data_IF_544907829356
#
_entry.id   IF_544907829356
#
_cell.length_a   1.000
_cell.length_b   1.000
_cell.length_c   1.000
_cell.angle_alpha   90.00
_cell.angle_beta   90.00
_cell.angle_gamma   90.00
#
_symmetry.space_group_name_H-M   'P 1'
#
loop_
_entity.id
_entity.type
_entity.pdbx_description
1 polymer ?
#
# COMPACT_ATOMS: atom_id res chain seq x y z
N UNK A 1 10.34 31.24 16.92
CA UNK A 1 11.34 30.77 16.26
C UNK A 1 10.28 29.88 15.57
N UNK A 2 10.28 30.30 14.13
CA UNK A 2 9.87 29.76 12.92
C UNK A 2 11.29 29.38 11.92
N UNK A 3 11.71 28.08 12.16
CA UNK A 3 13.34 28.19 11.82
C UNK A 3 13.41 27.05 10.51
N UNK A 4 12.15 26.19 10.83
CA UNK A 4 12.23 25.51 9.91
C UNK A 4 11.26 25.14 8.52
N UNK A 5 10.73 26.71 8.98
CA UNK A 5 9.38 27.12 7.35
C UNK A 5 9.63 27.14 6.07
N UNK A 6 11.17 27.23 5.70
CA UNK A 6 11.52 27.41 4.17
C UNK A 6 12.80 26.10 3.94
N UNK A 7 12.88 25.58 4.43
CA UNK A 7 13.80 23.83 4.22
C UNK A 7 13.49 23.26 3.43
N UNK A 8 12.11 22.46 3.43
CA UNK A 8 11.36 21.35 2.44
C UNK A 8 10.92 22.55 0.91
N UNK A 9 10.20 23.83 1.61
CA UNK A 9 10.36 24.44 0.14
C UNK A 9 12.09 25.12 -0.91
N UNK A 10 12.75 24.87 -0.50
CA UNK A 10 14.19 25.50 -0.83
C UNK A 10 14.94 24.40 -1.22
N UNK A 11 14.35 23.12 -0.53
CA UNK A 11 15.15 21.98 -0.71
C UNK A 11 14.30 21.31 -2.34
N UNK A 12 12.98 21.25 -2.57
CA UNK A 12 12.05 21.33 -3.34
C UNK A 12 12.44 21.95 -4.57
N UNK A 13 12.72 23.30 -4.35
CA UNK A 13 13.10 24.18 -5.23
C UNK A 13 14.59 23.51 -5.82
N UNK A 14 15.75 23.32 -5.22
CA UNK A 14 16.97 22.70 -5.37
C UNK A 14 16.91 21.56 -6.11
N UNK A 15 16.02 20.71 -5.93
CA UNK A 15 15.62 19.29 -5.86
C UNK A 15 15.17 19.40 -7.55
N UNK A 16 14.32 20.54 -7.69
CA UNK A 16 14.00 20.59 -9.43
C UNK A 16 14.67 21.36 -10.29
N UNK A 17 15.61 21.97 -9.82
CA UNK A 17 17.01 22.72 -10.43
C UNK A 17 17.91 21.86 -10.70
N UNK A 18 17.98 20.83 -9.97
CA UNK A 18 19.37 19.76 -10.04
C UNK A 18 18.73 18.21 -10.81
N UNK A 19 17.58 17.67 -10.70
CA UNK A 19 16.87 17.28 -11.47
C UNK A 19 16.94 17.54 -12.95
N UNK A 20 16.65 18.49 -13.07
CA UNK A 20 16.69 19.47 -14.68
C UNK A 20 17.99 19.34 -15.17
N UNK A 21 19.22 19.25 -14.68
CA UNK A 21 21.02 20.00 -15.12
C UNK A 21 21.95 18.54 -15.38
N UNK A 22 22.04 17.68 -14.20
CA UNK A 22 22.54 16.84 -13.69
C UNK A 22 22.31 15.31 -12.12
N UNK A 23 21.42 14.49 -12.54
CA UNK A 23 20.73 13.39 -11.85
C UNK A 23 21.72 13.31 -10.83
N UNK A 24 21.23 13.35 -9.45
CA UNK A 24 21.80 12.91 -8.18
C UNK A 24 22.49 11.70 -8.07
N UNK A 25 23.63 11.79 -7.99
CA UNK A 25 24.28 10.53 -7.47
C UNK A 25 23.46 9.54 -6.10
N UNK A 26 24.10 8.42 -5.91
CA UNK A 26 23.57 7.66 -4.91
C UNK A 26 24.77 8.32 -3.56
N UNK A 27 25.41 8.48 -3.72
CA UNK A 27 25.93 9.39 -1.97
C UNK A 27 25.62 10.74 -1.62
N UNK A 28 25.30 11.36 -2.82
CA UNK A 28 24.59 12.86 -2.89
C UNK A 28 23.54 13.00 -2.25
N UNK A 29 22.46 11.72 -2.65
CA UNK A 29 21.25 11.31 -2.27
C UNK A 29 21.50 11.12 -0.87
N UNK A 30 21.98 10.17 -0.32
CA UNK A 30 22.61 9.84 1.39
C UNK A 30 23.09 11.05 1.75
N UNK A 31 23.53 12.02 1.38
CA UNK A 31 23.99 13.15 2.36
C UNK A 31 22.48 13.97 2.30
N UNK A 32 21.66 14.39 1.45
CA UNK A 32 20.29 14.88 1.29
C UNK A 32 19.15 14.05 2.39
N UNK A 33 19.66 12.97 2.42
CA UNK A 33 18.74 12.03 3.30
C UNK A 33 19.53 12.35 4.78
N UNK A 34 20.20 12.22 5.17
CA UNK A 34 20.69 12.37 6.36
C UNK A 34 20.11 13.97 6.75
N UNK A 35 20.19 14.96 5.94
CA UNK A 35 19.66 16.35 6.37
C UNK A 35 18.41 16.21 6.26
N UNK A 36 16.96 15.54 5.79
CA UNK A 36 15.78 15.41 5.83
C UNK A 36 15.87 14.48 7.04
N UNK A 37 16.37 13.46 7.62
CA UNK A 37 16.58 12.82 8.76
C UNK A 37 16.32 13.79 10.12
N UNK A 38 17.69 14.87 10.28
CA UNK A 38 17.82 15.31 11.03
C UNK A 38 16.42 16.66 11.23
N UNK A 39 16.29 17.15 10.28
CA UNK A 39 15.16 18.17 10.13
C UNK A 39 14.04 17.71 10.83
N UNK A 40 13.59 15.84 9.94
CA UNK A 40 12.49 15.53 11.22
C UNK A 40 12.83 15.14 12.34
N UNK A 41 13.74 15.07 12.71
CA UNK A 41 14.33 14.88 14.08
C UNK A 41 14.26 15.93 15.22
N UNK A 42 14.94 17.48 14.60
CA UNK A 42 14.57 18.48 15.52
C UNK A 42 12.74 18.71 15.47
N UNK A 43 12.16 18.54 14.71
CA UNK A 43 10.51 19.43 14.88
C UNK A 43 10.09 18.60 15.98
N UNK A 44 9.25 18.97 17.24
CA UNK A 44 9.63 18.74 18.42
C UNK A 44 7.51 18.84 18.35
N UNK A 45 6.74 19.71 17.21
CA UNK A 45 5.35 20.23 17.22
C UNK A 45 4.79 19.28 16.54
N UNK A 46 3.93 18.49 16.80
CA UNK A 46 3.05 17.18 16.31
C UNK A 46 2.40 17.65 14.77
N UNK A 47 1.85 18.74 14.81
CA UNK A 47 1.10 18.96 13.74
C UNK A 47 2.10 19.61 12.59
N UNK A 48 3.73 20.24 12.84
CA UNK A 48 4.89 20.12 11.95
C UNK A 48 5.38 18.96 11.56
N UNK A 49 5.44 18.49 12.49
CA UNK A 49 6.10 16.41 12.21
C UNK A 49 5.22 16.54 10.98
N UNK A 50 3.80 15.99 11.80
CA UNK A 50 3.08 15.75 10.15
C UNK A 50 3.40 16.60 8.73
N UNK A 51 3.30 18.01 8.65
CA UNK A 51 3.82 18.58 7.30
C UNK A 51 4.76 18.38 7.08
N UNK A 52 5.99 18.06 7.68
CA UNK A 52 7.20 18.04 7.28
C UNK A 52 7.23 16.53 6.79
N UNK A 53 6.72 15.36 7.27
CA UNK A 53 6.46 14.31 7.16
C UNK A 53 5.82 14.19 5.20
N UNK A 54 4.91 14.91 5.26
CA UNK A 54 4.32 15.26 3.90
C UNK A 54 4.92 15.87 2.76
N UNK A 55 5.60 16.89 3.43
CA UNK A 55 6.42 17.26 2.36
C UNK A 55 7.44 17.01 2.02
N UNK A 56 8.38 16.45 2.97
CA UNK A 56 9.38 15.80 2.67
C UNK A 56 9.03 14.08 1.58
N UNK A 57 7.90 13.18 2.03
CA UNK A 57 7.45 11.99 1.23
C UNK A 57 7.18 12.95 -0.25
N UNK A 58 6.46 13.65 -0.39
CA UNK A 58 6.19 14.36 -2.32
C UNK A 58 7.40 14.91 -2.47
N UNK A 59 8.74 14.97 -2.05
CA UNK A 59 9.88 15.40 -2.97
C UNK A 59 10.06 14.01 -4.15
N UNK A 60 9.80 12.33 -3.71
CA UNK A 60 9.49 11.27 -4.59
C UNK A 60 9.36 11.79 -6.09
N UNK A 61 7.94 13.06 -6.22
CA UNK A 61 7.23 13.78 -7.39
C UNK A 61 7.59 14.76 -8.23
N UNK A 62 9.05 15.05 -7.08
CA UNK A 62 10.15 16.48 -8.10
C UNK A 62 10.89 15.43 -8.98
N UNK A 63 11.22 14.50 -9.31
CA UNK A 63 11.89 13.45 -9.50
C UNK A 63 11.49 13.04 -11.49
N UNK A 64 11.98 13.55 -12.23
CA UNK A 64 11.37 13.16 -13.23
C UNK A 64 11.74 11.95 -14.06
N UNK A 65 12.57 10.79 -13.90
CA UNK A 65 12.71 9.87 -14.66
C UNK A 65 12.94 8.85 -13.04
N UNK A 66 11.78 7.91 -13.64
CA UNK A 66 11.58 6.72 -12.24
C UNK A 66 13.10 6.11 -11.81
N UNK A 67 14.39 6.00 -12.51
CA UNK A 67 15.66 5.80 -12.20
C UNK A 67 16.40 6.61 -11.04
N UNK A 68 15.73 7.90 -10.60
CA UNK A 68 15.58 8.99 -9.64
C UNK A 68 14.25 9.03 -8.70
N UNK A 69 13.40 8.44 -9.25
CA UNK A 69 12.90 7.89 -7.98
C UNK A 69 12.91 7.25 -7.25
N UNK A 70 13.09 6.21 -7.69
CA UNK A 70 13.82 5.04 -7.43
C UNK A 70 15.18 5.17 -6.50
N UNK A 71 16.26 5.40 -6.80
CA UNK A 71 17.54 6.12 -6.18
C UNK A 71 17.07 7.01 -5.07
N UNK A 72 16.06 7.83 -4.87
CA UNK A 72 15.82 8.75 -3.95
C UNK A 72 15.11 7.94 -3.15
N UNK A 73 14.50 6.39 -3.49
CA UNK A 73 13.31 6.03 -2.25
C UNK A 73 14.52 4.78 -1.59
N UNK A 74 15.57 4.30 -2.32
CA UNK A 74 16.31 3.49 -2.32
C UNK A 74 17.22 4.12 -0.92
N UNK A 75 17.72 5.19 -1.12
CA UNK A 75 18.52 6.32 -0.20
C UNK A 75 17.68 6.36 1.12
N UNK A 76 16.86 6.77 0.38
CA UNK A 76 15.68 6.48 2.20
C UNK A 76 16.15 5.42 3.15
N UNK A 77 15.72 4.37 2.66
CA UNK A 77 15.24 2.95 3.31
C UNK A 77 16.77 2.98 3.80
N UNK A 78 17.91 2.71 3.59
CA UNK A 78 19.10 3.06 3.50
C UNK A 78 19.59 3.52 4.63
N UNK A 79 19.19 4.87 4.48
CA UNK A 79 19.09 6.05 5.79
C UNK A 79 18.61 5.42 6.97
N UNK A 80 17.16 5.24 6.70
CA UNK A 80 16.16 4.46 7.94
C UNK A 80 16.85 3.39 8.33
N UNK A 81 17.49 2.43 7.87
CA UNK A 81 18.12 1.10 8.78
C UNK A 81 19.16 1.70 9.30
N UNK A 82 20.25 2.57 8.50
CA UNK A 82 21.57 2.60 9.55
C UNK A 82 21.16 3.69 10.93
N UNK A 83 20.38 5.24 10.59
CA UNK A 83 20.58 5.37 12.04
C UNK A 83 18.79 5.01 12.70
N UNK A 84 18.34 4.18 12.78
CA UNK A 84 17.19 3.30 12.79
C UNK A 84 17.38 3.50 14.75
N UNK A 85 18.58 2.53 14.91
CA UNK A 85 19.36 1.74 16.35
C UNK A 85 19.54 3.50 17.46
N UNK A 86 19.73 4.64 16.86
CA UNK A 86 20.00 5.68 17.67
C UNK A 86 18.79 6.61 18.00
N UNK A 87 17.67 6.26 17.04
CA UNK A 87 16.58 6.88 17.08
C UNK A 87 15.97 6.46 18.80
N UNK A 88 15.52 7.50 19.91
CA UNK A 88 15.10 7.51 21.34
C UNK A 88 13.75 6.80 21.17
N UNK A 89 13.35 6.31 21.80
CA UNK A 89 11.54 6.33 22.48
C UNK A 89 10.74 7.35 22.26
N UNK A 90 11.12 8.41 22.48
CA UNK A 90 9.95 9.83 22.65
C UNK A 90 10.08 10.07 21.18
N UNK A 91 10.99 9.50 20.34
CA UNK A 91 10.90 10.30 18.43
C UNK A 91 10.51 9.29 17.78
N UNK A 92 10.32 7.55 18.22
CA UNK A 92 10.22 6.75 17.41
C UNK A 92 8.90 7.34 16.14
N UNK A 93 7.59 7.82 16.97
CA UNK A 93 6.10 7.93 16.56
C UNK A 93 6.56 8.97 14.88
N UNK A 94 7.31 9.66 14.96
CA UNK A 94 6.85 10.86 13.76
C UNK A 94 8.52 10.00 12.70
N UNK A 95 8.84 9.36 12.82
CA UNK A 95 9.85 8.27 12.26
C UNK A 95 8.69 6.86 11.79
N UNK A 96 7.95 6.67 12.72
CA UNK A 96 7.14 5.99 11.81
C UNK A 96 6.07 5.85 10.98
N UNK A 97 5.68 7.30 11.31
CA UNK A 97 4.84 8.47 10.55
C UNK A 97 5.46 8.62 9.09
N UNK A 98 7.08 9.07 9.36
CA UNK A 98 7.79 9.34 7.80
C UNK A 98 7.46 8.25 7.06
N UNK A 99 7.71 6.68 7.48
CA UNK A 99 8.08 5.89 6.68
C UNK A 99 6.76 5.37 5.98
N UNK A 100 5.80 5.48 6.56
CA UNK A 100 4.20 5.24 6.35
C UNK A 100 3.99 6.21 4.74
N UNK A 101 4.56 7.82 5.31
CA UNK A 101 3.89 8.22 4.13
C UNK A 101 5.06 8.39 3.09
N UNK A 102 6.41 8.04 3.14
CA UNK A 102 7.26 8.11 1.66
C UNK A 102 6.63 6.75 0.87
N UNK A 103 6.12 5.33 1.99
CA UNK A 103 5.58 4.30 1.27
C UNK A 103 4.46 4.74 0.25
N UNK A 104 3.49 5.58 0.82
CA UNK A 104 2.58 5.87 0.42
C UNK A 104 2.70 6.80 -0.78
N UNK A 105 3.34 7.64 -1.24
CA UNK A 105 4.01 8.91 -1.88
C UNK A 105 4.53 7.93 -3.12
N UNK A 106 5.67 6.84 -2.22
CA UNK A 106 6.08 5.98 -3.74
C UNK A 106 4.84 4.58 -4.33
N UNK A 107 3.79 4.41 -3.83
CA UNK A 107 2.70 3.90 -4.11
C UNK A 107 2.46 4.36 -4.99
N UNK A 108 1.57 6.12 -4.52
CA UNK A 108 1.24 6.73 -6.10
C UNK A 108 1.91 7.09 -6.96
N UNK A 109 3.74 7.38 -6.94
CA UNK A 109 4.28 7.37 -7.51
C UNK A 109 4.33 6.54 -9.19
N UNK A 110 4.24 5.10 -8.37
CA UNK A 110 3.83 4.00 -9.18
C UNK A 110 2.82 4.14 -9.65
N UNK A 111 1.41 4.41 -9.32
CA UNK A 111 0.26 4.94 -9.86
C UNK A 111 0.05 5.43 -10.96
N UNK A 112 0.84 6.15 -10.64
CA UNK A 112 0.85 7.52 -12.09
C UNK A 112 1.66 6.83 -13.16
N UNK A 113 2.68 5.92 -12.91
CA UNK A 113 2.87 5.50 -14.12
C UNK A 113 2.24 3.77 -14.39
N UNK A 114 1.02 4.21 -14.61
CA UNK A 114 -0.10 3.12 -14.46
C UNK A 114 0.04 1.78 -13.66
N UNK A 115 1.01 1.38 -13.04
CA UNK A 115 0.88 -0.10 -12.92
C UNK A 115 1.82 -0.41 -13.83
N UNK A 116 2.58 -0.29 -14.55
CA UNK A 116 3.60 -0.84 -15.54
C UNK A 116 4.66 -2.29 -14.59
N UNK A 117 4.44 -3.05 -14.97
CA UNK A 117 5.16 -4.30 -14.38
C UNK A 117 6.89 -4.02 -13.89
N UNK A 118 7.02 -3.18 -15.29
CA UNK A 118 9.06 -3.23 -14.93
C UNK A 118 9.24 -2.44 -13.39
N UNK A 119 7.92 -1.50 -13.66
CA UNK A 119 8.23 -0.27 -12.62
C UNK A 119 7.68 -0.75 -10.71
N UNK A 120 6.75 -1.79 -11.13
CA UNK A 120 6.73 -3.09 -9.87
C UNK A 120 7.31 -3.75 -9.41
N UNK A 121 8.22 -4.18 -10.30
CA UNK A 121 9.01 -5.21 -10.23
C UNK A 121 10.28 -4.63 -9.96
N UNK A 122 10.64 -3.40 -10.43
CA UNK A 122 11.48 -2.28 -9.92
C UNK A 122 11.16 -2.01 -8.16
N UNK A 123 10.13 -1.58 -7.52
CA UNK A 123 10.29 -1.00 -6.35
C UNK A 123 10.01 -2.38 -5.71
N UNK A 124 9.52 -3.44 -6.04
CA UNK A 124 9.15 -4.57 -5.00
C UNK A 124 10.75 -5.44 -5.09
N UNK A 125 11.74 -5.44 -5.78
CA UNK A 125 13.30 -5.42 -5.88
C UNK A 125 14.05 -5.13 -4.64
N UNK A 126 13.51 -3.40 -4.88
CA UNK A 126 14.20 -2.28 -3.92
C UNK A 126 13.70 -2.61 -2.19
N UNK A 127 12.74 -2.79 -2.28
CA UNK A 127 11.66 -2.94 -0.87
C UNK A 127 12.45 -4.24 -0.69
N UNK A 128 11.92 -5.34 -1.31
CA UNK A 128 12.65 -6.65 -0.51
C UNK A 128 14.15 -6.52 -0.24
N UNK A 129 15.47 -6.06 -0.62
CA UNK A 129 16.14 -5.69 -0.77
C UNK A 129 16.53 -5.10 0.33
N UNK A 130 16.45 -4.05 0.59
CA UNK A 130 16.79 -2.75 1.40
C UNK A 130 15.83 -3.39 2.88
N UNK A 131 14.75 -4.11 3.37
CA UNK A 131 13.97 -4.34 3.91
C UNK A 131 13.75 -5.89 4.15
N UNK A 132 13.52 -6.56 3.44
CA UNK A 132 12.55 -7.54 3.92
C UNK A 132 13.61 -9.09 3.81
N UNK A 133 14.86 -8.89 2.61
CA UNK A 133 15.85 -10.35 2.28
C UNK A 133 16.63 -10.45 3.73
N UNK A 134 16.65 -11.50 3.68
CA UNK A 134 17.34 -12.07 4.82
C UNK A 134 19.35 -11.63 5.01
N UNK A 135 19.93 -10.87 4.22
CA UNK A 135 20.74 -10.00 4.34
C UNK A 135 20.74 -9.16 4.38
N UNK A 136 19.38 -8.36 4.35
CA UNK A 136 19.11 -6.80 4.37
C UNK A 136 19.92 -6.72 6.52
N UNK A 137 20.65 -5.05 6.17
CA UNK A 137 21.02 -4.86 7.56
C UNK A 137 19.54 -3.61 7.87
N UNK A 138 18.07 -4.19 7.45
CA UNK A 138 17.48 -3.48 8.28
C UNK A 138 16.82 -3.98 9.52
N UNK A 139 16.54 -3.31 11.03
CA UNK A 139 16.61 -3.62 12.12
C UNK A 139 15.24 -4.20 12.53
N UNK A 140 14.74 -4.89 13.55
CA UNK A 140 13.59 -5.40 13.11
C UNK A 140 12.16 -4.77 13.04
N UNK A 141 12.55 -3.01 14.21
CA UNK A 141 11.52 -2.12 14.47
C UNK A 141 10.93 -1.48 12.85
N UNK A 142 12.27 -1.78 11.62
CA UNK A 142 11.75 -1.10 11.10
C UNK A 142 11.23 -2.17 9.89
N UNK A 143 11.81 -3.20 9.84
CA UNK A 143 10.91 -4.67 9.27
C UNK A 143 9.38 -5.17 9.71
N UNK A 144 9.80 -5.09 11.05
CA UNK A 144 8.13 -4.61 11.80
C UNK A 144 7.26 -3.89 11.27
N UNK A 145 7.56 -2.82 11.45
CA UNK A 145 6.94 -1.37 11.13
C UNK A 145 6.20 -1.79 9.24
N UNK A 146 7.17 -1.89 8.66
CA UNK A 146 6.95 -1.47 6.87
C UNK A 146 6.33 -3.21 6.72
N UNK A 147 6.11 -4.37 7.46
CA UNK A 147 5.45 -4.90 7.08
C UNK A 147 3.96 -4.94 7.77
N UNK A 148 3.74 -4.26 8.86
CA UNK A 148 2.34 -4.01 9.33
C UNK A 148 2.09 -3.11 8.48
N UNK A 149 2.67 -1.87 8.15
CA UNK A 149 1.53 -1.26 6.99
C UNK A 149 1.52 -1.26 5.78
N UNK A 150 2.16 -2.16 5.34
CA UNK A 150 2.23 -2.17 3.29
C UNK A 150 0.92 -2.65 3.10
N UNK A 151 0.38 -3.31 3.58
CA UNK A 151 -0.94 -4.09 2.89
C UNK A 151 -2.18 -2.77 3.25
N UNK A 152 -1.66 -1.91 3.84
CA UNK A 152 -2.67 -0.56 4.41
C UNK A 152 -2.48 0.27 3.49
N UNK A 153 -1.00 0.71 3.39
CA UNK A 153 -0.78 1.94 2.73
C UNK A 153 -1.25 0.99 0.67
N UNK A 154 -0.81 0.01 0.32
CA UNK A 154 -1.34 -0.52 -0.40
C UNK A 154 -2.74 -0.40 -1.41
N UNK A 155 -3.75 -0.71 -0.23
CA UNK A 155 -4.64 -0.75 -0.44
C UNK A 155 -5.45 0.66 -1.03
N UNK A 156 -4.74 1.35 -0.07
CA UNK A 156 -5.50 3.32 0.00
C UNK A 156 -5.25 4.09 -1.22
N UNK A 157 -4.69 3.34 -1.77
CA UNK A 157 -3.61 3.78 -3.65
C UNK A 157 -3.83 3.11 -4.69
N UNK A 158 -3.91 1.56 -4.33
CA UNK A 158 -4.31 0.90 -5.41
C UNK A 158 -5.93 -0.37 -5.24
N UNK A 159 -6.24 -0.46 -4.29
CA UNK A 159 -7.27 -0.97 -4.16
C UNK A 159 -8.71 -1.44 -5.57
N UNK A 160 -8.56 0.11 -5.99
CA UNK A 160 -9.74 0.58 -7.27
C UNK A 160 -9.37 -0.03 -8.07
N UNK A 161 -8.03 -0.38 -8.58
CA UNK A 161 -7.06 -0.15 -10.25
C UNK A 161 -6.43 -1.50 -10.21
N UNK A 162 -6.00 -1.49 -9.25
CA UNK A 162 -5.18 -2.98 -9.19
C UNK A 162 -5.60 -4.25 -9.48
N UNK A 163 -5.41 -5.28 -10.96
CA UNK A 163 -5.98 -6.74 -10.68
C UNK A 163 -5.89 -7.66 -9.84
N UNK A 164 -5.89 -8.98 -9.98
CA UNK A 164 -6.00 -9.85 -8.91
C UNK A 164 -4.75 -10.17 -9.04
N UNK A 165 -3.58 -9.89 -10.41
CA UNK A 165 -2.48 -10.66 -10.62
C UNK A 165 -1.55 -9.48 -10.29
N UNK A 166 -1.84 -8.22 -10.45
CA UNK A 166 -1.14 -6.99 -9.80
C UNK A 166 -0.78 -7.60 -8.54
N UNK A 167 -2.10 -7.21 -7.80
CA UNK A 167 -2.61 -7.59 -6.05
C UNK A 167 -1.35 -8.72 -5.69
N UNK A 168 -1.17 -10.17 -6.04
CA UNK A 168 -0.62 -10.94 -6.07
C UNK A 168 0.91 -10.70 -6.14
N UNK A 169 1.16 -9.99 -6.87
CA UNK A 169 2.89 -9.40 -7.18
C UNK A 169 2.67 -8.89 -6.51
N UNK A 170 2.36 -8.06 -5.15
CA UNK A 170 2.93 -7.15 -4.01
C UNK A 170 2.51 -8.17 -2.83
N UNK A 171 2.18 -9.47 -3.18
CA UNK A 171 1.63 -10.14 -1.47
C UNK A 171 3.03 -11.29 -1.73
N UNK A 172 3.64 -11.45 -3.08
CA UNK A 172 4.38 -12.68 -3.72
C UNK A 172 5.74 -12.52 -2.53
N UNK A 173 6.53 -11.56 -2.54
CA UNK A 173 8.12 -11.43 -1.89
C UNK A 173 7.48 -11.83 -0.34
N UNK A 174 6.32 -11.57 0.17
CA UNK A 174 6.39 -11.92 1.75
C UNK A 174 5.91 -13.25 1.66
N UNK A 175 4.84 -14.05 0.82
CA UNK A 175 5.04 -15.63 0.64
C UNK A 175 6.82 -15.85 0.55
N UNK A 176 7.40 -15.51 -0.11
CA UNK A 176 8.96 -16.34 -0.44
C UNK A 176 9.51 -15.55 1.02
N UNK A 177 9.61 -14.96 1.84
CA UNK A 177 10.48 -14.54 2.84
C UNK A 177 9.93 -15.98 4.24
N UNK A 178 8.58 -15.78 4.03
CA UNK A 178 8.08 -16.47 4.94
C UNK A 178 8.20 -18.15 5.08
N UNK A 179 8.64 -18.83 3.65
CA UNK A 179 8.78 -20.25 2.99
C UNK A 179 10.38 -20.43 3.96
N UNK A 180 11.27 -19.48 3.78
CA UNK A 180 12.63 -19.30 4.19
C UNK A 180 13.00 -19.09 5.35
N UNK A 181 12.44 -17.58 5.98
CA UNK A 181 12.92 -17.29 7.30
C UNK A 181 12.87 -18.17 8.31
N UNK A 182 14.17 -17.84 9.20
CA UNK A 182 14.40 -18.97 10.30
C UNK A 182 13.76 -17.73 11.83
N UNK A 183 13.34 -16.48 10.97
CA UNK A 183 13.55 -15.87 11.97
C UNK A 183 12.04 -15.83 12.71
N UNK A 184 11.89 -16.03 13.57
CA UNK A 184 10.21 -16.24 14.19
C UNK A 184 9.63 -14.73 14.35
N UNK A 185 10.20 -13.98 14.35
CA UNK A 185 9.72 -12.67 14.75
C UNK A 185 9.51 -12.13 13.22
N UNK A 186 10.21 -11.96 12.48
CA UNK A 186 9.89 -11.95 10.69
C UNK A 186 8.86 -12.82 10.31
N UNK A 187 8.43 -14.08 10.53
CA UNK A 187 7.75 -14.91 10.27
C UNK A 187 6.67 -14.55 11.33
N UNK A 188 6.25 -14.60 12.20
CA UNK A 188 4.97 -13.87 13.00
C UNK A 188 4.54 -12.51 12.38
N UNK A 189 5.59 -11.44 11.91
CA UNK A 189 4.85 -10.40 11.93
C UNK A 189 4.53 -10.26 9.82
N UNK A 190 4.49 -11.51 9.38
CA UNK A 190 4.21 -11.64 8.24
C UNK A 190 2.89 -12.15 8.35
N UNK A 191 2.81 -13.52 8.79
CA UNK A 191 1.62 -13.79 9.08
C UNK A 191 0.60 -13.31 10.14
N UNK A 192 0.79 -12.09 10.86
CA UNK A 192 -0.12 -10.87 11.25
C UNK A 192 -0.67 -9.85 10.38
N UNK A 193 0.22 -9.34 9.76
CA UNK A 193 0.64 -8.22 8.94
C UNK A 193 -0.30 -7.94 7.83
N UNK A 194 0.45 -9.37 7.10
CA UNK A 194 -0.37 -10.00 6.13
C UNK A 194 -1.31 -10.68 5.68
N UNK A 195 -1.05 -12.16 5.93
CA UNK A 195 -2.22 -13.21 5.93
C UNK A 195 -3.61 -12.92 6.96
N UNK A 196 -3.24 -12.90 7.88
CA UNK A 196 -4.57 -12.56 8.71
C UNK A 196 -5.20 -11.45 8.47
N UNK A 197 -4.62 -10.37 7.97
CA UNK A 197 -5.40 -8.99 7.34
C UNK A 197 -5.88 -9.17 6.46
N UNK A 198 -5.16 -10.25 5.32
CA UNK A 198 -5.67 -10.90 4.19
C UNK A 198 -7.26 -11.64 4.72
N UNK A 199 -7.39 -12.60 5.33
CA UNK A 199 -8.33 -13.38 5.96
C UNK A 199 -9.63 -12.69 6.59
N UNK A 200 -9.04 -11.55 7.25
CA UNK A 200 -9.49 -10.53 7.91
C UNK A 200 -10.66 -9.90 7.26
N UNK A 201 -10.24 -9.49 5.83
CA UNK A 201 -10.81 -8.50 4.92
C UNK A 201 -11.52 -9.72 3.68
N UNK A 202 -11.41 -10.88 4.22
CA UNK A 202 -11.75 -11.48 2.82
C UNK A 202 -13.23 -11.85 3.03
N UNK A 203 -14.33 -11.89 4.02
CA UNK A 203 -15.45 -11.49 3.52
C UNK A 203 -16.30 -10.42 2.51
N UNK A 204 -15.51 -9.21 2.94
CA UNK A 204 -15.99 -7.97 2.45
C UNK A 204 -15.48 -7.97 1.42
N UNK A 205 -14.43 -8.22 0.70
CA UNK A 205 -14.35 -8.70 -1.11
C UNK A 205 -15.38 -9.35 -1.48
N UNK A 206 -15.32 -10.58 -1.06
CA UNK A 206 -16.62 -11.48 -1.27
C UNK A 206 -18.50 -10.72 -1.29
N UNK A 207 -18.61 -10.29 -0.51
CA UNK A 207 -20.02 -9.34 -0.95
C UNK A 207 -19.77 -8.00 -1.39
N UNK A 208 -18.46 -7.36 -2.01
CA UNK A 208 -18.39 -6.38 -2.97
C UNK A 208 -18.67 -7.01 -3.91
N UNK A 209 -17.66 -7.85 -4.21
CA UNK A 209 -18.12 -9.09 -6.14
C UNK A 209 -19.56 -9.46 -5.97
N UNK A 210 -20.21 -10.16 -5.20
CA UNK A 210 -21.65 -10.41 -5.24
C UNK A 210 -22.37 -9.70 -5.10
N UNK A 211 -22.03 -8.25 -4.82
CA UNK A 211 -22.95 -6.70 -5.16
C UNK A 211 -22.77 -6.31 -6.20
N UNK A 212 -21.36 -6.39 -7.06
CA UNK A 212 -21.12 -5.79 -8.22
C UNK A 212 -21.54 -6.63 -9.21
N UNK A 213 -21.44 -8.48 -9.08
CA UNK A 213 -22.36 -9.28 -9.96
C UNK A 213 -24.14 -8.93 -10.02
N UNK A 214 -24.63 -8.60 -8.62
CA UNK A 214 -25.95 -8.65 -8.49
C UNK A 214 -26.40 -7.25 -8.97
N UNK A 215 -25.67 -6.03 -9.72
CA UNK A 215 -25.90 -4.73 -9.67
C UNK A 215 -26.25 -5.47 -11.31
N UNK A 216 -25.53 -5.84 -11.66
CA UNK A 216 -25.56 -6.20 -13.37
C UNK A 216 -26.85 -7.06 -13.75
N UNK A 217 -27.91 -7.68 -12.55
CA UNK A 217 -28.87 -8.26 -12.89
C UNK A 217 -30.69 -7.60 -12.75
N UNK A 218 -30.17 -6.17 -12.68
CA UNK A 218 -31.15 -5.46 -12.87
C UNK A 218 -31.33 -4.31 -13.68
N UNK A 219 -31.00 -4.31 -14.97
CA UNK A 219 -31.23 -3.59 -15.99
C UNK A 219 -31.79 -3.88 -17.28
N UNK A 220 -32.54 -5.35 -17.48
CA UNK A 220 -33.10 -5.45 -17.65
C UNK A 220 -34.60 -6.15 -18.03
N UNK A 221 -35.65 -5.67 -18.07
CA UNK A 221 -36.91 -5.55 -17.76
C UNK A 221 -37.44 -6.64 -16.65
N UNK A 222 -38.46 -6.00 -16.07
CA UNK A 222 -39.51 -6.71 -15.78
C UNK A 222 -40.76 -5.45 -15.83
N UNK A 223 -41.77 -5.66 -16.74
CA UNK A 223 -43.18 -4.92 -16.69
C UNK A 223 -44.05 -5.05 -15.31
N UNK A 224 -45.04 -4.34 -15.29
CA UNK A 224 -46.16 -4.62 -14.61
C UNK A 224 -46.96 -5.95 -14.78
N UNK A 225 -47.19 -6.45 -13.58
CA UNK A 225 -48.11 -7.43 -13.35
C UNK A 225 -48.76 -7.40 -12.04
N UNK A 226 -50.04 -6.77 -11.61
CA UNK A 226 -50.21 -6.94 -10.20
C UNK A 226 -51.46 -8.09 -10.55
N UNK A 227 -51.24 -8.85 -9.22
CA UNK A 227 -52.73 -9.08 -8.94
C UNK A 227 -52.84 -10.05 -7.70
N UNK A 228 -53.11 -9.62 -6.19
CA UNK A 228 -54.20 -10.32 -4.96
C UNK A 228 -53.14 -10.95 -4.03
N UNK A 229 -53.25 -10.99 -2.53
CA UNK A 229 -52.73 -11.88 -1.61
C UNK A 229 -53.63 -12.88 -1.05
N UNK A 230 -52.97 -14.01 -0.27
CA UNK A 230 -53.47 -14.21 0.71
C UNK A 230 -53.26 -14.41 2.18
N UNK A 231 -54.75 -13.89 2.71
CA UNK A 231 -54.28 -14.30 4.50
C UNK A 231 -53.46 -15.06 4.94
N UNK A 232 -53.59 -14.97 6.49
CA UNK A 232 -53.00 -14.56 7.63
C UNK A 232 -53.20 -15.77 8.94
N UNK A 233 -51.68 -16.11 9.31
CA UNK A 233 -51.95 -16.90 10.54
C UNK A 233 -51.72 -18.24 10.90
N UNK A 234 -51.37 -18.45 12.01
CA UNK A 234 -51.01 -18.21 12.98
C UNK A 234 -49.53 -19.03 13.42
N UNK A 235 -48.24 -18.15 13.65
CA UNK A 235 -47.47 -18.70 15.20
C UNK A 235 -47.37 -19.72 15.52
N UNK A 236 -46.27 -19.78 15.76
CA UNK A 236 -45.50 -20.94 16.92
C UNK A 236 -43.88 -20.34 17.36
N UNK A 237 -43.70 -20.31 18.50
CA UNK A 237 -42.18 -19.94 18.92
C UNK A 237 -41.22 -20.85 19.11
N UNK A 238 -40.28 -20.60 19.56
CA UNK A 238 -38.83 -21.11 20.34
C UNK A 238 -37.72 -21.66 19.66
N UNK A 239 -36.82 -20.67 19.42
CA UNK A 239 -35.45 -21.17 20.07
C UNK A 239 -34.78 -22.60 19.69
N UNK A 240 -33.48 -21.79 19.07
CA UNK A 240 -31.85 -22.13 19.69
C UNK A 240 -30.76 -21.79 18.79
N UNK A 241 -30.25 -20.86 20.05
CA UNK A 241 -29.18 -19.99 19.50
C UNK A 241 -27.59 -21.03 19.56
N UNK A 242 -26.83 -21.05 18.96
CA UNK A 242 -25.48 -21.68 18.59
C UNK A 242 -24.48 -20.51 19.10
N UNK A 243 -24.21 -20.90 20.59
CA UNK A 243 -22.83 -20.45 21.06
C UNK A 243 -21.84 -20.50 20.33
N UNK A 244 -21.21 -19.53 19.86
CA UNK A 244 -19.67 -19.39 19.57
C UNK A 244 -19.21 -18.36 20.29
N UNK A 245 -18.37 -18.86 21.39
CA UNK A 245 -17.61 -17.91 22.47
C UNK A 245 -16.50 -17.17 21.62
N UNK A 246 -16.64 -16.18 21.83
CA UNK A 246 -15.58 -14.88 21.26
C UNK A 246 -14.30 -14.90 22.40
N UNK A 247 -13.46 -15.35 22.82
CA UNK A 247 -12.58 -15.23 23.74
C UNK A 247 -11.85 -14.14 23.69
N UNK A 248 -12.33 -12.98 24.23
CA UNK A 248 -11.79 -11.87 24.54
C UNK A 248 -10.16 -11.85 25.68
N UNK A 249 -9.22 -11.24 24.94
CA UNK A 249 -8.28 -10.94 25.61
C UNK A 249 -7.75 -9.63 25.01
N UNK A 250 -8.23 -8.47 25.28
CA UNK A 250 -7.09 -7.74 26.15
C UNK A 250 -6.33 -6.94 25.69
N UNK A 251 -6.96 -5.15 25.18
CA UNK A 251 -6.23 -4.34 24.95
C UNK A 251 -5.82 -3.79 26.17
N UNK A 252 -4.22 -3.36 25.63
CA UNK A 252 -3.60 -2.54 26.22
C UNK A 252 -2.37 -1.64 25.07
N UNK A 253 -2.95 -0.78 24.17
CA UNK A 253 -2.35 0.26 23.55
C UNK A 253 -3.40 1.71 23.13
N UNK A 254 -3.60 3.09 23.82
CA UNK A 254 -4.21 3.69 22.89
C UNK A 254 -3.25 4.25 22.19
N UNK A 255 -3.83 4.07 20.87
CA UNK A 255 -3.02 5.01 19.86
C UNK A 255 -3.36 4.84 18.16
N UNK A 256 -3.52 3.63 17.58
CA UNK A 256 -3.39 3.32 16.59
C UNK A 256 -5.29 2.24 16.30
N UNK A 257 -6.38 3.20 16.32
CA UNK A 257 -7.34 2.72 16.02
C UNK A 257 -7.14 2.47 14.40
N UNK A 258 -6.75 1.21 14.08
CA UNK A 258 -7.22 0.21 12.77
C UNK A 258 -8.44 1.27 11.53
N UNK A 259 -8.11 1.24 10.54
CA UNK A 259 -9.74 2.16 10.00
C UNK A 259 -10.51 1.04 9.93
N UNK A 260 -11.53 0.57 10.44
CA UNK A 260 -12.55 -0.44 10.08
C UNK A 260 -13.42 0.38 9.09
N UNK A 261 -12.94 0.82 8.10
CA UNK A 261 -13.30 1.13 6.94
C UNK A 261 -12.87 0.18 5.76
N UNK A 262 -14.06 0.46 4.47
CA UNK A 262 -14.37 -0.63 3.51
C UNK A 262 -13.22 -0.94 2.28
N UNK A 263 -11.94 -0.19 2.84
CA UNK A 263 -11.26 -0.57 1.41
C UNK A 263 -10.74 -2.00 1.72
N UNK A 264 -11.47 -2.85 0.69
CA UNK A 264 -10.58 -4.01 0.64
C UNK A 264 -9.44 -4.38 0.06
N UNK A 265 -8.07 -4.64 0.38
CA UNK A 265 -7.05 -4.82 -0.21
C UNK A 265 -7.53 -6.33 -1.45
N UNK A 266 -8.53 -6.61 -1.47
CA UNK A 266 -8.59 -8.49 -1.98
C UNK A 266 -9.60 -7.99 -2.70
N UNK A 267 -10.46 -7.07 -3.17
CA UNK A 267 -11.54 -6.83 -4.51
C UNK A 267 -10.88 -5.51 -5.32
N UNK A 268 -10.25 -6.08 -6.45
CA UNK A 268 -9.72 -5.65 -7.94
C UNK A 268 -11.06 -5.51 -8.27
N UNK A 269 -11.56 -4.37 -8.50
CA UNK A 269 -12.88 -4.28 -9.33
C UNK A 269 -12.45 -5.32 -10.66
N UNK A 270 -13.33 -6.35 -10.79
CA UNK A 270 -13.26 -6.95 -12.18
C UNK A 270 -13.48 -6.74 -13.03
N UNK A 271 -13.30 -5.45 -13.45
CA UNK A 271 -13.64 -4.83 -14.37
C UNK A 271 -13.56 -5.51 -15.84
N UNK A 272 -14.95 -6.38 -16.13
CA UNK A 272 -14.86 -6.76 -17.53
C UNK A 272 -15.23 -6.08 -19.01
N UNK A 273 -14.33 -4.62 -18.59
CA UNK A 273 -14.46 -3.45 -19.68
C UNK A 273 -13.10 -4.03 -20.44
N UNK A 274 -12.44 -4.93 -20.51
CA UNK A 274 -11.84 -5.08 -21.34
C UNK A 274 -12.09 -6.82 -22.23
N UNK A 275 -12.93 -6.90 -22.91
CA UNK A 275 -13.20 -7.52 -24.01
C UNK A 275 -13.65 -6.86 -25.51
N UNK A 276 -13.13 -6.24 -25.97
CA UNK A 276 -13.48 -6.01 -27.06
C UNK A 276 -11.88 -5.78 -27.99
N UNK A 277 -11.04 -6.67 -28.26
CA UNK A 277 -10.06 -6.98 -29.29
C UNK A 277 -11.05 -7.13 -30.69
N UNK A 278 -10.65 -5.97 -31.37
CA UNK A 278 -11.67 -5.78 -32.96
C UNK A 278 -10.74 -7.25 -33.84
N UNK A 279 -11.21 -8.37 -34.17
CA UNK A 279 -10.40 -9.46 -34.75
C UNK A 279 -10.46 -8.25 -36.00
N UNK A 280 -8.71 -8.54 -36.68
CA UNK A 280 -8.72 -8.10 -37.62
C UNK A 280 -9.43 -9.22 -38.82
N UNK A 281 -9.86 -8.61 -40.13
CA UNK A 281 -10.61 -10.02 -40.67
C UNK A 281 -8.94 -10.19 -41.68
N UNK A 282 -9.12 -11.70 -41.44
CA UNK A 282 -7.77 -12.40 -42.64
C UNK A 282 -8.03 -12.11 -44.22
N UNK A 283 -7.07 -11.45 -44.65
CA UNK A 283 -6.90 -11.52 -46.13
C UNK A 283 -6.22 -12.67 -46.36
N UNK A 284 -7.22 -13.81 -47.33
CA UNK A 284 -6.51 -14.53 -48.31
C UNK A 284 -6.00 -14.34 -49.25
N UNK A 285 -4.43 -14.36 -49.48
CA UNK A 285 -4.21 -14.25 -50.60
C UNK A 285 -3.49 -15.34 -51.09
N UNK A 286 -4.64 -15.29 -52.72
CA UNK A 286 -4.65 -16.83 -53.38
C UNK A 286 -3.24 -16.98 -54.73
N UNK A 287 -2.83 -17.91 -54.19
CA UNK A 287 -1.71 -17.94 -54.70
C UNK A 287 -1.63 -18.16 -56.73
N UNK A 288 -0.87 -17.81 -57.30
CA UNK A 288 -0.96 -17.69 -58.75
C UNK A 288 -1.58 -19.00 -59.70
N UNK A 289 -1.65 -18.86 -60.77
CA UNK A 289 -1.41 -19.71 -62.25
C UNK A 289 0.20 -19.41 -62.13
#
# INVERSE_FOLDING_TARGET
>A
MHILGPIPALLKQKLDVKSSSCGFTHDELLKVWKGLFYCMWMQDKPLLQEELGRTIAQLIHAFQTTEAQHLFLQTFWQTMNREWTGIDRLRLDKFYLLMRMVLHESLKALKTQGWEERHMEQLLALLTMEILHPDSQAPNGVKSHFIEIFLEELAKVGADELTADQNFRFIEPFCRIAAQTKDSVVLHNITRGIFETIVEQAPFAIEDLMNEMGAEDVSEGDEEEQDEPPEKLPRGEDDHASHVTCLHLCSTCPGLSRPRGPVSVLAPSLSLRNKHVPLSPSSHSAASP
#
